data_IF_254954009750
#
_entry.id   IF_254954009750
#
_cell.length_a   1.000
_cell.length_b   1.000
_cell.length_c   1.000
_cell.angle_alpha   90.00
_cell.angle_beta   90.00
_cell.angle_gamma   90.00
#
_symmetry.space_group_name_H-M   'P 1'
#
loop_
_entity.id
_entity.type
_entity.pdbx_description
1 polymer ?
#
# COMPACT_ATOMS: atom_id res chain seq x y z
N UNK A 1 -8.83 -8.63 12.45
CA UNK A 1 -7.50 -10.01 12.02
C UNK A 1 -7.59 -9.95 10.86
N UNK A 2 -6.62 -9.86 9.81
CA UNK A 2 -6.41 -9.25 8.29
C UNK A 2 -7.17 -10.90 7.58
N UNK A 3 -7.12 -11.65 8.57
CA UNK A 3 -7.22 -13.39 8.07
C UNK A 3 -8.31 -14.04 8.89
N UNK A 4 -9.02 -12.93 9.56
CA UNK A 4 -10.15 -13.34 10.67
C UNK A 4 -11.86 -14.08 10.32
N UNK A 5 -12.33 -13.56 8.77
CA UNK A 5 -13.74 -14.00 8.51
C UNK A 5 -13.72 -14.76 7.47
N UNK A 6 -12.88 -15.12 6.63
CA UNK A 6 -13.04 -15.96 5.40
C UNK A 6 -13.41 -17.73 6.19
N UNK A 7 -14.64 -18.00 5.45
CA UNK A 7 -15.37 -19.59 5.52
C UNK A 7 -14.39 -20.21 4.98
N UNK A 8 -13.06 -19.71 4.18
CA UNK A 8 -12.25 -20.36 3.67
C UNK A 8 -10.80 -20.40 4.42
N UNK A 9 -10.49 -20.02 5.82
CA UNK A 9 -9.70 -19.76 5.86
C UNK A 9 -8.19 -20.64 5.49
N UNK A 10 -7.98 -21.87 5.92
CA UNK A 10 -6.95 -22.89 5.91
C UNK A 10 -6.74 -23.21 3.97
N UNK A 11 -7.95 -23.42 3.16
CA UNK A 11 -7.38 -23.60 1.79
C UNK A 11 -6.73 -22.32 1.28
N UNK A 12 -7.74 -21.05 1.59
CA UNK A 12 -6.64 -19.75 1.21
C UNK A 12 -5.22 -19.83 1.67
N UNK A 13 -5.06 -19.84 2.80
CA UNK A 13 -3.46 -19.73 3.06
C UNK A 13 -2.66 -21.25 2.45
N UNK A 14 -3.06 -21.79 2.57
CA UNK A 14 -2.72 -23.29 1.63
C UNK A 14 -2.34 -22.77 -0.06
N UNK A 15 -3.37 -22.20 -0.86
CA UNK A 15 -3.46 -21.82 -1.89
C UNK A 15 -2.19 -20.81 -1.86
N UNK A 16 -2.06 -19.75 -1.08
CA UNK A 16 -1.19 -18.73 -1.18
C UNK A 16 0.42 -19.76 -0.89
N UNK A 17 0.55 -20.17 -0.09
CA UNK A 17 2.06 -20.71 0.18
C UNK A 17 2.32 -21.51 -1.24
N UNK A 18 1.48 -22.60 -1.76
CA UNK A 18 1.61 -22.96 -3.15
C UNK A 18 2.41 -21.86 -4.20
N UNK A 19 1.12 -20.80 -3.98
CA UNK A 19 1.83 -19.51 -5.03
C UNK A 19 3.13 -19.26 -4.70
N UNK A 20 3.39 -19.04 -3.82
CA UNK A 20 4.84 -18.42 -2.95
C UNK A 20 5.65 -19.13 -3.88
N UNK A 21 5.61 -20.72 -3.80
CA UNK A 21 6.60 -21.71 -4.19
C UNK A 21 6.75 -21.38 -5.98
N UNK A 22 5.80 -21.02 -6.18
CA UNK A 22 5.61 -20.60 -8.15
C UNK A 22 6.46 -19.66 -8.10
N UNK A 23 6.15 -18.63 -7.73
CA UNK A 23 6.95 -17.28 -7.70
C UNK A 23 7.90 -17.41 -7.10
N UNK A 24 8.69 -17.86 -5.69
CA UNK A 24 10.07 -18.40 -6.15
C UNK A 24 10.92 -18.84 -7.45
N UNK A 25 10.14 -19.67 -7.54
CA UNK A 25 10.39 -20.58 -8.35
C UNK A 25 10.48 -19.67 -9.64
N UNK A 26 10.09 -18.74 -10.21
CA UNK A 26 9.57 -17.57 -11.66
C UNK A 26 10.73 -17.02 -10.97
N UNK A 27 11.32 -16.38 -9.93
CA UNK A 27 11.84 -15.59 -10.07
C UNK A 27 13.02 -14.93 -11.07
N UNK A 28 13.72 -15.31 -11.54
CA UNK A 28 14.40 -14.76 -13.07
C UNK A 28 13.38 -14.60 -14.01
N UNK A 29 12.13 -15.54 -14.25
CA UNK A 29 11.26 -14.96 -15.29
C UNK A 29 10.53 -13.84 -15.43
N UNK A 30 10.11 -13.14 -13.95
CA UNK A 30 10.19 -11.95 -13.44
C UNK A 30 11.41 -10.72 -13.50
N UNK A 31 12.61 -11.41 -13.61
CA UNK A 31 13.41 -10.36 -13.60
C UNK A 31 13.60 -10.18 -15.18
N UNK A 32 13.43 -11.36 -15.80
CA UNK A 32 14.12 -10.80 -17.34
C UNK A 32 12.52 -10.18 -17.96
N UNK A 33 11.05 -10.69 -17.37
CA UNK A 33 10.28 -9.51 -17.29
C UNK A 33 10.45 -8.31 -17.79
N UNK A 34 10.90 -7.95 -16.09
CA UNK A 34 10.95 -6.08 -16.34
C UNK A 34 11.73 -5.87 -16.93
N UNK A 35 13.21 -6.20 -17.48
CA UNK A 35 14.01 -5.46 -17.88
C UNK A 35 13.81 -5.44 -19.11
N UNK A 36 13.05 -6.41 -20.13
CA UNK A 36 12.60 -6.16 -20.96
C UNK A 36 11.67 -5.31 -21.11
N UNK A 37 10.68 -5.23 -20.36
CA UNK A 37 9.08 -4.22 -20.43
C UNK A 37 9.97 -3.13 -20.01
N UNK A 38 11.14 -2.85 -19.47
CA UNK A 38 11.89 -1.29 -18.81
C UNK A 38 13.07 -0.96 -20.14
N UNK A 39 13.06 -1.66 -21.18
CA UNK A 39 14.12 -1.72 -22.00
C UNK A 39 13.91 -0.38 -22.47
N UNK A 40 14.93 0.55 -22.37
CA UNK A 40 15.26 2.20 -23.06
C UNK A 40 14.26 3.02 -21.62
N UNK A 41 13.58 2.26 -20.85
CA UNK A 41 12.82 3.54 -19.91
C UNK A 41 13.72 4.24 -19.63
N UNK A 42 13.50 5.62 -19.84
CA UNK A 42 14.27 6.93 -19.14
C UNK A 42 13.65 7.39 -17.91
N UNK A 43 13.69 7.13 -16.93
CA UNK A 43 12.84 7.47 -15.90
C UNK A 43 13.84 8.87 -15.13
N UNK A 44 12.37 9.85 -14.68
CA UNK A 44 12.98 11.33 -14.47
C UNK A 44 13.20 11.05 -12.50
N UNK A 45 14.60 11.32 -12.19
CA UNK A 45 14.70 11.11 -10.93
C UNK A 45 13.32 12.04 -9.78
N UNK A 46 12.88 12.84 -10.38
CA UNK A 46 12.15 13.18 -9.26
C UNK A 46 10.62 12.44 -9.02
N UNK A 47 10.75 11.77 -10.23
CA UNK A 47 9.39 10.87 -10.31
C UNK A 47 9.40 9.30 -9.19
N UNK A 48 11.05 9.33 -9.67
CA UNK A 48 11.73 7.70 -8.72
C UNK A 48 11.78 8.14 -7.26
N UNK A 49 11.87 9.42 -6.96
CA UNK A 49 12.28 9.91 -5.57
C UNK A 49 10.29 9.78 -4.55
N UNK A 50 9.29 10.75 -5.72
CA UNK A 50 7.85 10.53 -5.16
C UNK A 50 7.83 9.24 -5.00
N UNK A 51 7.46 8.10 -5.85
CA UNK A 51 7.39 6.53 -5.73
C UNK A 51 8.21 5.77 -4.70
N UNK A 52 9.02 6.74 -4.27
CA UNK A 52 10.03 6.16 -2.59
C UNK A 52 8.99 5.42 -1.81
N UNK A 53 9.52 5.08 -1.20
CA UNK A 53 8.60 4.90 0.42
C UNK A 53 9.48 5.78 1.18
N UNK A 54 10.49 5.95 1.31
CA UNK A 54 10.84 6.53 2.44
C UNK A 54 10.63 8.27 1.60
N UNK A 55 10.43 8.89 0.86
CA UNK A 55 10.22 10.10 0.31
C UNK A 55 8.39 9.96 1.04
N UNK A 56 7.70 9.42 0.84
CA UNK A 56 6.32 9.45 0.93
C UNK A 56 6.10 9.15 2.39
N UNK A 57 7.17 8.25 3.32
CA UNK A 57 6.60 8.36 4.87
C UNK A 57 7.33 9.55 5.46
N UNK A 58 8.36 10.77 5.03
CA UNK A 58 8.40 11.86 5.05
C UNK A 58 8.08 12.86 4.74
N UNK A 59 7.07 12.45 3.82
CA UNK A 59 6.07 13.79 2.99
C UNK A 59 4.64 13.51 3.91
N UNK A 60 4.18 12.43 4.51
CA UNK A 60 3.49 12.10 5.43
C UNK A 60 3.40 12.59 6.83
N UNK A 61 4.72 12.15 7.12
CA UNK A 61 4.85 12.02 8.61
C UNK A 61 5.71 13.34 9.04
N UNK A 62 6.43 13.80 8.53
CA UNK A 62 7.11 14.71 8.96
C UNK A 62 8.96 13.66 9.24
N UNK A 63 10.11 14.27 9.22
CA UNK A 63 11.48 13.29 9.76
C UNK A 63 11.09 12.62 11.11
N UNK A 64 10.77 13.58 12.10
CA UNK A 64 10.62 12.84 13.44
C UNK A 64 9.51 11.96 13.47
N UNK A 65 7.87 11.81 12.90
CA UNK A 65 7.01 10.96 12.61
C UNK A 65 7.26 10.16 11.82
N UNK A 66 8.24 9.99 10.86
CA UNK A 66 8.23 9.07 10.13
C UNK A 66 9.12 7.58 10.77
N UNK A 67 9.63 7.94 11.78
CA UNK A 67 10.32 6.50 12.76
C UNK A 67 9.06 6.46 14.05
N UNK A 68 8.05 6.81 13.65
CA UNK A 68 6.71 6.05 14.91
C UNK A 68 6.62 5.16 14.23
N UNK A 69 6.18 4.15 15.23
CA UNK A 69 5.28 2.77 15.01
C UNK A 69 4.46 2.63 13.63
N UNK A 70 4.33 1.91 12.88
CA UNK A 70 3.43 1.46 12.06
C UNK A 70 1.69 1.57 12.43
N UNK A 71 1.72 0.72 13.25
CA UNK A 71 0.31 1.54 14.07
C UNK A 71 -0.36 2.72 14.19
N UNK A 72 0.72 3.48 15.22
CA UNK A 72 0.43 4.63 15.60
C UNK A 72 0.41 5.87 13.95
N UNK A 73 1.25 5.40 13.35
CA UNK A 73 1.16 6.18 11.69
C UNK A 73 -0.02 6.00 11.22
N UNK A 74 -0.38 4.82 11.04
CA UNK A 74 -1.82 4.19 10.56
C UNK A 74 -3.02 4.88 10.90
N UNK A 75 -3.36 4.86 12.05
CA UNK A 75 -4.13 5.06 13.01
C UNK A 75 -4.42 6.61 12.73
N UNK A 76 -3.43 7.38 12.83
CA UNK A 76 -3.36 9.07 12.67
C UNK A 76 -3.59 9.07 11.42
N UNK A 77 -3.14 8.60 10.51
CA UNK A 77 -3.69 8.72 9.30
C UNK A 77 -5.39 8.75 8.58
N UNK A 78 -5.63 7.37 9.23
CA UNK A 78 -6.91 6.96 8.90
C UNK A 78 -7.75 8.53 9.90
N UNK A 79 -7.79 8.71 10.65
CA UNK A 79 -8.37 9.98 11.42
C UNK A 79 -8.31 11.22 10.29
N UNK A 80 -6.97 11.74 9.75
CA UNK A 80 -6.71 12.51 9.04
C UNK A 80 -7.25 12.28 7.67
N UNK A 81 -7.55 10.93 7.46
CA UNK A 81 -7.92 10.99 6.11
C UNK A 81 -9.81 10.94 6.21
N UNK A 82 -10.44 10.45 7.52
CA UNK A 82 -11.61 10.82 7.63
C UNK A 82 -12.01 12.18 7.95
N UNK A 83 -11.25 13.02 8.53
CA UNK A 83 -11.30 14.33 8.82
C UNK A 83 -11.37 15.16 7.55
N UNK A 84 -10.60 14.95 6.53
CA UNK A 84 -10.63 15.67 4.99
C UNK A 84 -11.70 14.72 4.30
N UNK A 85 -12.22 14.13 3.82
CA UNK A 85 -13.53 13.29 3.89
C UNK A 85 -14.43 13.84 3.80
N UNK A 86 -14.78 14.00 5.24
CA UNK A 86 -16.33 14.61 5.77
C UNK A 86 -16.29 16.27 5.57
N UNK A 87 -15.08 16.95 5.67
CA UNK A 87 -14.70 17.90 5.11
C UNK A 87 -14.91 18.88 3.76
N UNK A 88 -14.49 17.48 2.67
CA UNK A 88 -15.03 17.59 1.45
C UNK A 88 -16.12 17.93 0.82
N UNK A 89 -17.09 16.28 1.74
CA UNK A 89 -18.09 15.80 1.50
C UNK A 89 -18.69 15.68 2.56
N UNK A 90 -19.07 17.04 3.30
CA UNK A 90 -20.13 17.40 4.32
C UNK A 90 -21.32 16.04 4.11
N UNK A 91 -21.34 14.68 5.07
CA UNK A 91 -22.67 14.12 5.27
C UNK A 91 -23.81 14.99 5.29
N UNK A 92 -25.18 14.78 4.55
CA UNK A 92 -26.40 15.27 4.44
C UNK A 92 -26.67 14.91 5.92
N UNK A 93 -26.98 16.02 6.37
CA UNK A 93 -27.42 15.91 7.65
C UNK A 93 -28.98 15.13 7.24
N UNK A 94 -29.48 13.86 7.77
CA UNK A 94 -30.86 13.24 7.35
C UNK A 94 -32.12 14.37 7.80
N UNK A 95 -31.97 15.60 8.50
CA UNK A 95 -33.02 16.54 8.50
C UNK A 95 -33.22 17.30 7.34
N UNK A 96 -32.39 16.80 6.01
CA UNK A 96 -32.76 18.05 4.72
C UNK A 96 -33.19 17.09 3.68
N UNK A 97 -33.83 15.65 3.81
CA UNK A 97 -34.86 14.59 3.64
C UNK A 97 -35.83 14.57 4.08
#
# INVERSE_FOLDING_TARGET
EPWGSTEHGVEVVLAHLEAARTVAHHGGLYHTNAEVKLQGFQARPELLEVFSTEFQMRLLWGSQGASSSQARRYEKFDKVLTALSHKLEPAIRSSEL
#
